data_IF_501208168640
#
_entry.id   IF_501208168640
#
_cell.length_a   1.000
_cell.length_b   1.000
_cell.length_c   1.000
_cell.angle_alpha   90.00
_cell.angle_beta   90.00
_cell.angle_gamma   90.00
#
_symmetry.space_group_name_H-M   'P 1'
#
loop_
_entity.id
_entity.type
_entity.pdbx_description
1 polymer ?
#
# COMPACT_ATOMS: atom_id res chain seq x y z
N UNK A 1 -11.78 -26.06 -2.78
CA UNK A 1 -10.91 -25.06 -2.85
C UNK A 1 -10.62 -24.22 -1.97
N UNK A 2 -9.20 -24.20 -1.08
CA UNK A 2 -9.31 -23.25 0.44
C UNK A 2 -9.39 -22.34 0.41
N UNK A 3 -9.68 -21.11 0.65
CA UNK A 3 -9.13 -19.76 0.42
C UNK A 3 -8.35 -19.03 0.29
N UNK A 4 -7.20 -19.71 0.98
CA UNK A 4 -5.86 -19.59 0.87
C UNK A 4 -5.22 -20.18 -0.06
N UNK A 5 -5.54 -20.89 -0.96
CA UNK A 5 -4.87 -21.39 -2.14
C UNK A 5 -5.51 -20.33 -3.18
N UNK A 6 -6.79 -19.67 -3.23
CA UNK A 6 -7.35 -18.50 -4.40
C UNK A 6 -6.55 -17.30 -3.48
N UNK A 7 -6.44 -16.80 -2.81
CA UNK A 7 -5.93 -15.87 -2.74
C UNK A 7 -4.42 -15.95 -2.66
N UNK A 8 -3.71 -17.11 -2.84
CA UNK A 8 -1.91 -17.09 -3.17
C UNK A 8 -2.26 -17.47 -4.92
N UNK A 9 -2.71 -18.13 -5.25
CA UNK A 9 -3.25 -17.81 -7.41
C UNK A 9 -3.50 -16.70 -7.04
N UNK A 10 -3.62 -15.68 -6.39
CA UNK A 10 -4.18 -14.06 -7.09
C UNK A 10 -2.94 -13.43 -6.92
N UNK A 11 -2.45 -13.72 -5.65
CA UNK A 11 -0.81 -13.11 -5.45
C UNK A 11 0.33 -13.68 -6.61
N UNK A 12 0.17 -14.86 -6.46
CA UNK A 12 1.35 -15.56 -7.17
C UNK A 12 1.06 -15.24 -9.43
N UNK A 13 -0.07 -15.24 -9.25
CA UNK A 13 -0.77 -15.08 -10.76
C UNK A 13 -0.81 -14.45 -11.06
N UNK A 14 -0.78 -13.05 -10.88
CA UNK A 14 -0.57 -11.50 -11.70
C UNK A 14 0.50 -11.20 -12.00
N UNK A 15 0.76 -11.51 -13.43
CA UNK A 15 1.93 -10.83 -14.38
C UNK A 15 1.35 -9.18 -13.99
N UNK A 16 1.76 -8.11 -13.24
CA UNK A 16 1.12 -6.77 -13.41
C UNK A 16 2.24 -6.12 -15.08
N UNK A 17 2.99 -6.73 -15.35
CA UNK A 17 3.57 -6.29 -16.13
C UNK A 17 3.50 -6.36 -17.22
N UNK A 18 3.89 -5.99 -18.85
CA UNK A 18 3.66 -5.81 -19.60
C UNK A 18 4.95 -6.37 -19.56
N UNK A 19 5.93 -7.29 -20.79
CA UNK A 19 6.79 -7.78 -20.69
C UNK A 19 7.82 -6.35 -21.14
N UNK A 20 8.97 -6.61 -20.21
CA UNK A 20 9.83 -5.62 -19.82
C UNK A 20 9.31 -4.49 -18.40
N UNK A 21 8.16 -3.86 -18.11
CA UNK A 21 7.50 -3.81 -17.26
C UNK A 21 8.06 -3.69 -15.65
N UNK A 22 8.34 -3.26 -14.77
CA UNK A 22 8.72 -3.95 -13.08
C UNK A 22 7.50 -4.19 -12.80
N UNK A 23 7.91 -5.23 -11.56
CA UNK A 23 6.57 -5.45 -11.33
C UNK A 23 6.00 -4.55 -10.65
N UNK A 24 4.28 -4.28 -10.91
CA UNK A 24 3.66 -3.05 -9.89
C UNK A 24 3.43 -3.90 -8.37
N UNK A 25 4.19 -3.78 -7.47
CA UNK A 25 3.87 -3.87 -6.05
C UNK A 25 2.71 -3.97 -5.11
N UNK A 26 1.56 -2.71 -6.11
CA UNK A 26 0.67 -2.29 -5.37
C UNK A 26 -0.35 -2.82 -5.98
N UNK A 27 -0.40 -3.87 -7.02
CA UNK A 27 -1.40 -4.37 -8.04
C UNK A 27 -3.03 -4.06 -7.44
N UNK A 28 -3.55 -3.31 -8.51
CA UNK A 28 -4.95 -3.44 -8.26
C UNK A 28 -5.55 -5.23 -8.59
N UNK A 29 -6.55 -6.25 -8.01
CA UNK A 29 -6.61 -7.14 -8.08
C UNK A 29 -8.07 -7.78 -8.71
N UNK A 30 -8.90 -6.29 -8.49
CA UNK A 30 -10.24 -6.47 -9.51
C UNK A 30 -10.08 -7.34 -10.63
N UNK A 31 -10.78 -7.59 -11.29
CA UNK A 31 -10.66 -7.91 -12.45
C UNK A 31 -9.79 -9.12 -12.94
N UNK A 32 -8.85 -9.87 -12.18
CA UNK A 32 -7.74 -10.39 -12.14
C UNK A 32 -8.10 -11.44 -12.32
N UNK A 33 -7.69 -12.50 -13.57
CA UNK A 33 -8.09 -13.64 -13.99
C UNK A 33 -7.23 -14.87 -12.35
N UNK A 34 -8.46 -15.64 -12.04
CA UNK A 34 -7.51 -17.30 -11.36
C UNK A 34 -7.46 -18.07 -12.42
N UNK A 35 -6.13 -18.20 -12.82
CA UNK A 35 -5.63 -19.52 -14.08
C UNK A 35 -5.84 -20.90 -13.97
N UNK A 36 -6.59 -21.23 -12.18
CA UNK A 36 -6.47 -22.37 -11.98
C UNK A 36 -7.78 -22.71 -11.23
N UNK A 37 -8.56 -21.86 -11.29
CA UNK A 37 -10.15 -21.77 -10.80
C UNK A 37 -10.94 -21.80 -11.66
N UNK A 38 -11.54 -23.45 -11.87
CA UNK A 38 -12.46 -23.32 -12.89
C UNK A 38 -13.88 -23.12 -11.92
N UNK A 39 -14.70 -22.51 -12.95
CA UNK A 39 -16.33 -22.07 -12.17
C UNK A 39 -16.97 -23.06 -12.50
N UNK A 40 -17.34 -24.22 -11.80
CA UNK A 40 -18.42 -25.22 -12.50
C UNK A 40 -19.75 -24.96 -12.00
N UNK A 41 -19.96 -23.77 -11.74
CA UNK A 41 -21.27 -23.22 -11.69
C UNK A 41 -22.57 -23.18 -12.44
N UNK A 42 -23.65 -24.05 -13.00
CA UNK A 42 -23.88 -23.74 -13.99
C UNK A 42 -24.69 -22.01 -13.91
N UNK A 43 -24.91 -21.49 -14.52
CA UNK A 43 -25.28 -19.91 -15.02
C UNK A 43 -26.35 -19.44 -13.86
N UNK A 44 -27.53 -20.46 -13.41
CA UNK A 44 -28.69 -20.64 -12.34
C UNK A 44 -27.86 -20.45 -11.08
N UNK A 45 -26.72 -20.81 -10.79
CA UNK A 45 -26.22 -20.79 -9.10
C UNK A 45 -25.17 -19.79 -9.19
N UNK A 46 -24.84 -18.89 -10.11
CA UNK A 46 -23.92 -17.43 -10.03
C UNK A 46 -24.81 -16.62 -8.98
N UNK A 47 -23.79 -16.03 -7.92
CA UNK A 47 -24.35 -14.83 -7.23
C UNK A 47 -25.13 -14.17 -8.03
N UNK A 48 -26.25 -13.41 -7.16
CA UNK A 48 -26.48 -12.37 -8.01
C UNK A 48 -25.99 -10.95 -7.53
N UNK A 49 -25.68 -9.94 -8.39
CA UNK A 49 -25.50 -8.99 -8.10
C UNK A 49 -25.66 -8.30 -6.46
N UNK A 50 -26.78 -8.31 -6.29
CA UNK A 50 -27.22 -8.19 -4.40
C UNK A 50 -26.24 -8.48 -3.49
N UNK A 51 -25.85 -10.29 -4.22
CA UNK A 51 -25.36 -10.87 -2.59
C UNK A 51 -24.23 -10.49 -3.18
N UNK A 52 -23.43 -10.09 -4.24
CA UNK A 52 -21.83 -9.72 -4.46
C UNK A 52 -21.83 -8.70 -3.76
N UNK A 53 -22.59 -7.42 -3.87
CA UNK A 53 -22.57 -6.34 -3.39
C UNK A 53 -22.77 -6.51 -1.30
N UNK A 54 -23.69 -7.61 -1.14
CA UNK A 54 -23.74 -8.05 0.37
C UNK A 54 -21.99 -8.60 0.75
N UNK A 55 -21.75 -9.33 -0.07
CA UNK A 55 -20.26 -9.60 0.09
C UNK A 55 -18.99 -8.92 0.68
N UNK A 56 -18.98 -7.66 -0.26
CA UNK A 56 -18.51 -6.99 -0.68
C UNK A 56 -18.65 -5.64 0.73
N UNK A 57 -19.83 -5.82 1.23
CA UNK A 57 -19.73 -4.75 1.82
C UNK A 57 -19.38 -5.35 3.62
N UNK A 58 -19.61 -6.63 3.63
CA UNK A 58 -19.23 -7.49 4.89
C UNK A 58 -17.88 -7.99 4.71
N UNK A 59 -17.23 -7.47 4.03
CA UNK A 59 -15.43 -7.31 3.81
C UNK A 59 -15.22 -8.88 3.36
N UNK A 60 -16.26 -9.45 2.44
CA UNK A 60 -15.63 -10.67 1.46
C UNK A 60 -15.12 -10.47 -0.15
N UNK A 61 -14.16 -10.86 0.08
CA UNK A 61 -13.78 -11.05 -1.63
C UNK A 61 -14.56 -11.83 -2.50
N UNK A 62 -15.38 -11.50 -3.59
CA UNK A 62 -16.46 -12.50 -4.03
C UNK A 62 -15.15 -12.71 -5.47
N UNK A 63 -15.67 -13.86 -5.44
CA UNK A 63 -15.29 -14.55 -6.92
C UNK A 63 -16.32 -14.83 -8.08
N UNK A 64 -16.14 -13.89 -9.05
CA UNK A 64 -17.11 -14.20 -10.26
C UNK A 64 -16.45 -14.91 -11.51
N UNK A 65 -17.66 -15.30 -12.77
CA UNK A 65 -17.03 -15.43 -13.85
C UNK A 65 -16.08 -14.67 -14.36
N UNK A 66 -15.09 -14.82 -15.04
CA UNK A 66 -14.21 -14.36 -15.96
C UNK A 66 -14.97 -13.73 -17.54
N UNK A 67 -14.81 -12.25 -17.38
CA UNK A 67 -15.26 -11.68 -18.66
C UNK A 67 -14.37 -12.56 -19.90
N UNK A 68 -13.20 -12.38 -19.54
CA UNK A 68 -12.12 -12.93 -20.55
C UNK A 68 -12.04 -14.15 -20.94
N UNK A 69 -11.92 -14.82 -19.90
CA UNK A 69 -11.93 -16.31 -19.72
C UNK A 69 -13.26 -17.36 -19.00
N UNK A 70 -14.38 -17.40 -20.36
CA UNK A 70 -15.49 -17.91 -19.90
C UNK A 70 -14.92 -19.19 -19.21
N UNK A 71 -15.90 -19.29 -17.91
CA UNK A 71 -15.40 -21.14 -16.93
C UNK A 71 -14.83 -20.63 -16.30
N UNK A 72 -13.55 -19.83 -15.92
CA UNK A 72 -12.34 -19.40 -15.33
C UNK A 72 -13.25 -18.37 -14.42
N UNK A 73 -13.27 -18.56 -13.03
CA UNK A 73 -13.15 -17.29 -11.91
C UNK A 73 -12.07 -16.46 -12.09
N UNK A 74 -12.84 -14.98 -11.55
CA UNK A 74 -11.93 -13.71 -11.19
C UNK A 74 -12.82 -13.05 -9.99
N UNK A 75 -11.57 -12.49 -9.71
CA UNK A 75 -11.65 -11.58 -8.15
C UNK A 75 -12.43 -10.50 -9.19
N UNK A 76 -13.45 -10.26 -8.60
CA UNK A 76 -14.77 -9.08 -8.79
C UNK A 76 -14.24 -8.11 -7.74
N UNK A 77 -13.69 -7.69 -6.93
CA UNK A 77 -12.82 -6.78 -6.28
C UNK A 77 -12.00 -7.45 -4.80
N UNK A 78 -10.94 -6.80 -4.56
CA UNK A 78 -10.44 -6.99 -3.72
C UNK A 78 -10.58 -6.43 -2.53
N UNK A 79 -11.08 -6.70 -0.95
CA UNK A 79 -11.44 -6.20 -0.04
C UNK A 79 -11.37 -6.85 0.93
N UNK A 80 -10.40 -5.83 2.44
CA UNK A 80 -10.15 -6.60 3.08
C UNK A 80 -10.82 -6.79 4.30
N UNK A 81 -11.74 -7.33 5.25
CA UNK A 81 -12.01 -7.89 6.28
C UNK A 81 -12.58 -6.75 6.90
N UNK A 82 -11.75 -5.48 7.29
CA UNK A 82 -11.85 -4.38 8.03
C UNK A 82 -12.98 -3.45 7.20
N UNK A 83 -14.44 -3.64 6.47
CA UNK A 83 -15.46 -3.19 5.46
C UNK A 83 -15.79 -2.13 6.71
N UNK A 84 -16.07 -2.04 7.80
CA UNK A 84 -16.67 -1.21 9.28
C UNK A 84 -15.78 -0.39 10.00
N UNK A 85 -15.69 0.52 10.11
CA UNK A 85 -15.55 1.27 11.13
C UNK A 85 -16.66 1.74 12.41
N UNK A 86 -16.82 1.75 13.18
CA UNK A 86 -17.70 2.30 14.05
C UNK A 86 -19.25 2.11 13.88
N UNK A 87 -19.35 1.06 13.14
CA UNK A 87 -20.55 0.45 12.63
C UNK A 87 -21.13 1.44 10.97
N UNK A 88 -20.05 2.07 10.30
CA UNK A 88 -19.73 3.12 9.14
C UNK A 88 -19.07 2.20 8.12
N UNK A 89 -19.68 2.22 7.11
CA UNK A 89 -18.44 1.98 5.55
C UNK A 89 -16.80 2.57 5.49
N UNK A 90 -15.60 1.60 6.01
CA UNK A 90 -14.48 2.68 6.16
C UNK A 90 -13.55 2.26 4.59
N UNK A 91 -13.83 3.13 3.93
CA UNK A 91 -13.38 3.09 2.72
C UNK A 91 -11.92 3.49 2.65
N UNK A 92 -10.98 3.79 3.58
CA UNK A 92 -9.99 4.34 3.93
C UNK A 92 -8.85 3.06 3.35
N UNK A 93 -9.59 1.74 4.50
CA UNK A 93 -8.71 0.63 4.52
C UNK A 93 -9.55 -0.66 3.72
N UNK A 94 -10.97 -0.21 2.84
CA UNK A 94 -11.67 -1.51 1.92
C UNK A 94 -10.59 -2.23 1.40
N UNK A 95 -9.86 -2.16 0.32
CA UNK A 95 -9.23 -2.18 -0.89
C UNK A 95 -7.78 -2.79 -0.04
N UNK A 96 -7.40 -3.89 -0.96
CA UNK A 96 -6.41 -4.75 -0.47
C UNK A 96 -5.38 -3.86 -0.83
N UNK A 97 -5.39 -3.09 -2.25
CA UNK A 97 -4.38 -2.38 -3.17
C UNK A 97 -3.77 -0.97 -1.53
N UNK A 98 -4.43 -0.32 -1.44
CA UNK A 98 -4.22 0.33 -0.41
C UNK A 98 -3.65 0.09 0.92
N UNK A 99 -4.06 -0.98 1.66
CA UNK A 99 -3.10 -1.09 2.25
C UNK A 99 -1.67 -2.20 1.99
N UNK A 100 -1.99 -2.70 0.69
CA UNK A 100 -0.19 -3.03 0.59
C UNK A 100 0.57 -1.63 -0.31
N UNK A 101 -0.49 -0.90 -0.18
CA UNK A 101 0.70 0.41 -1.45
C UNK A 101 1.26 1.31 0.21
N UNK A 102 0.43 1.21 1.18
CA UNK A 102 0.92 2.09 2.66
C UNK A 102 2.13 0.94 3.06
N UNK A 103 1.84 -0.53 2.98
CA UNK A 103 3.01 -1.23 3.88
C UNK A 103 4.20 -1.42 2.79
N UNK A 104 4.26 -1.34 1.72
CA UNK A 104 5.01 -0.96 0.80
C UNK A 104 5.86 0.54 0.67
N UNK A 105 4.92 1.41 0.91
CA UNK A 105 5.67 3.16 1.02
C UNK A 105 6.48 2.97 2.04
N UNK A 106 5.88 2.50 3.41
CA UNK A 106 6.64 2.46 4.77
C UNK A 106 7.79 1.47 4.78
N UNK A 107 7.99 0.49 3.86
CA UNK A 107 8.92 -0.53 4.33
C UNK A 107 9.99 -0.13 2.78
N UNK A 108 9.55 0.97 2.11
CA UNK A 108 10.46 1.25 0.82
C UNK A 108 11.18 2.16 1.53
N UNK A 109 10.51 3.80 2.22
CA UNK A 109 11.27 4.47 2.63
C UNK A 109 11.88 4.34 3.81
N UNK A 110 11.49 3.21 4.90
CA UNK A 110 12.69 2.47 5.79
C UNK A 110 13.54 1.88 5.31
N UNK A 111 13.74 1.09 4.11
CA UNK A 111 14.98 0.72 3.35
C UNK A 111 15.76 2.10 3.23
N UNK A 112 15.25 2.85 2.41
CA UNK A 112 16.11 3.93 1.51
C UNK A 112 17.05 4.59 3.07
N UNK A 113 16.02 5.11 3.98
CA UNK A 113 16.27 5.90 5.52
C UNK A 113 17.36 4.83 5.84
N UNK A 114 17.43 3.54 6.00
CA UNK A 114 18.78 2.61 6.50
C UNK A 114 19.51 3.01 5.55
N UNK A 115 19.61 3.08 4.51
CA UNK A 115 20.81 3.04 3.37
C UNK A 115 21.27 4.23 3.41
N UNK A 116 20.58 5.53 3.54
CA UNK A 116 21.47 6.66 3.12
C UNK A 116 21.71 7.34 4.60
N UNK A 117 21.44 6.85 5.90
CA UNK A 117 21.60 7.81 7.12
C UNK A 117 22.54 6.49 8.08
N UNK A 118 23.01 5.36 7.34
CA UNK A 118 23.53 3.75 8.18
C UNK A 118 24.76 4.66 9.16
N UNK A 119 24.72 4.66 10.59
CA UNK A 119 25.76 4.70 11.26
C UNK A 119 26.06 6.59 11.24
N UNK A 120 24.93 7.00 10.96
CA UNK A 120 24.86 8.47 11.39
C UNK A 120 24.60 8.59 12.67
N UNK A 121 24.92 10.07 12.94
CA UNK A 121 24.14 10.63 14.26
C UNK A 121 23.16 11.10 14.39
N UNK A 122 22.08 10.90 14.97
CA UNK A 122 20.84 12.35 14.94
C UNK A 122 21.14 13.51 15.79
N UNK A 123 21.44 14.96 15.30
CA UNK A 123 21.63 16.61 15.88
C UNK A 123 20.26 16.94 15.79
N UNK A 124 20.39 18.10 16.11
CA UNK A 124 19.37 18.76 16.27
C UNK A 124 19.24 19.81 15.32
N UNK A 125 18.20 20.36 15.03
CA UNK A 125 17.84 21.76 13.91
C UNK A 125 18.43 22.88 14.78
N UNK A 126 18.95 23.86 13.66
CA UNK A 126 18.74 25.32 14.53
C UNK A 126 17.92 26.06 14.43
N UNK A 127 17.63 26.75 15.25
CA UNK A 127 15.85 27.20 15.35
C UNK A 127 15.26 28.12 14.29
N UNK A 128 16.14 28.31 13.28
CA UNK A 128 15.86 29.19 11.57
C UNK A 128 15.75 27.65 10.44
N UNK A 129 15.68 26.40 11.00
CA UNK A 129 15.69 25.54 10.36
C UNK A 129 16.84 25.11 9.30
N UNK A 130 18.16 25.60 9.33
CA UNK A 130 18.95 25.17 8.98
C UNK A 130 19.35 23.57 9.65
N UNK A 131 20.48 23.26 9.00
CA UNK A 131 20.91 21.88 9.75
C UNK A 131 22.24 22.33 10.73
N UNK A 132 21.98 21.84 11.80
CA UNK A 132 22.79 22.69 13.31
C UNK A 132 24.28 22.59 12.85
N UNK A 133 24.44 20.90 11.62
CA UNK A 133 26.02 20.84 11.98
C UNK A 133 26.56 20.51 10.30
N UNK A 134 27.68 20.84 10.00
CA UNK A 134 28.15 20.46 8.90
C UNK A 134 29.03 19.09 9.45
N UNK A 135 29.34 18.80 10.02
CA UNK A 135 29.82 17.71 10.74
C UNK A 135 29.82 16.32 9.66
N UNK A 136 30.89 15.38 9.41
CA UNK A 136 30.41 14.49 8.62
C UNK A 136 29.59 13.67 9.65
N UNK A 137 28.80 13.00 8.80
CA UNK A 137 28.17 11.87 10.00
C UNK A 137 27.23 11.91 10.36
N UNK A 138 26.76 13.94 10.32
CA UNK A 138 25.42 13.85 11.57
C UNK A 138 24.05 14.50 10.84
N UNK A 139 22.72 13.37 10.71
CA UNK A 139 21.67 13.89 10.22
C UNK A 139 20.92 14.66 11.10
N UNK A 140 19.57 15.74 10.36
CA UNK A 140 18.78 16.35 11.34
C UNK A 140 17.36 15.71 10.97
N UNK A 141 16.40 15.95 12.18
CA UNK A 141 15.25 15.95 11.39
C UNK A 141 14.46 16.46 10.27
N UNK A 142 15.09 17.95 10.02
CA UNK A 142 14.85 18.26 9.05
C UNK A 142 15.32 17.81 7.36
N UNK A 143 16.49 17.41 7.50
CA UNK A 143 17.60 16.59 6.47
C UNK A 143 16.54 15.13 6.16
N UNK A 144 16.13 14.64 7.29
CA UNK A 144 15.50 12.80 7.04
C UNK A 144 13.87 13.44 6.78
N UNK A 145 13.30 14.70 7.31
CA UNK A 145 12.11 15.02 6.21
C UNK A 145 12.16 15.34 4.55
N UNK A 146 13.25 16.12 4.18
CA UNK A 146 13.75 16.73 3.14
C UNK A 146 13.88 15.11 2.42
N UNK A 147 14.31 14.11 2.83
CA UNK A 147 14.96 12.63 1.86
C UNK A 147 13.68 12.03 2.11
N UNK A 148 13.11 11.52 2.91
CA UNK A 148 11.27 11.37 2.88
C UNK A 148 10.81 11.76 1.67
N UNK A 149 10.52 13.56 2.04
CA UNK A 149 9.91 14.10 1.17
C UNK A 149 10.31 13.48 -0.74
N UNK A 150 11.27 13.78 -0.95
CA UNK A 150 11.86 13.44 -2.49
C UNK A 150 11.43 12.09 -2.15
N UNK A 151 11.79 10.76 -1.35
CA UNK A 151 10.87 9.57 -1.49
C UNK A 151 9.54 9.13 -2.04
N UNK A 152 9.00 9.99 -1.33
CA UNK A 152 7.04 10.07 -1.77
C UNK A 152 7.26 10.43 -2.99
N UNK A 153 7.76 11.72 -3.43
CA UNK A 153 7.34 12.18 -4.61
C UNK A 153 8.28 11.15 -5.91
N UNK A 154 9.28 10.48 -5.35
CA UNK A 154 9.61 9.17 -6.93
C UNK A 154 8.38 8.18 -6.53
N UNK A 155 7.74 7.89 -5.65
CA UNK A 155 6.21 6.95 -5.10
C UNK A 155 5.26 7.33 -6.14
N UNK A 156 4.96 8.89 -5.59
CA UNK A 156 4.34 9.73 -6.96
C UNK A 156 4.49 9.09 -8.06
N UNK A 157 5.81 9.50 -9.05
CA UNK A 157 5.83 9.13 -10.07
C UNK A 157 6.14 8.03 -10.38
N UNK A 158 6.28 6.87 -9.91
CA UNK A 158 5.68 5.21 -9.81
C UNK A 158 4.08 4.88 -10.10
N UNK A 159 3.44 6.12 -9.68
CA UNK A 159 1.76 5.76 -9.65
C UNK A 159 1.61 5.03 -8.40
N UNK A 160 2.21 5.05 -7.25
CA UNK A 160 1.62 4.19 -5.92
C UNK A 160 1.32 5.10 -5.29
N UNK A 161 1.72 6.53 -4.99
CA UNK A 161 1.03 7.17 -4.22
C UNK A 161 0.47 8.59 -5.19
N UNK A 162 -0.89 9.51 -4.56
CA UNK A 162 -1.32 10.66 -5.26
C UNK A 162 -1.12 12.10 -4.48
N UNK A 163 -1.18 13.36 -5.08
CA UNK A 163 -1.04 14.23 -4.31
C UNK A 163 0.01 14.82 -3.43
N UNK A 164 1.10 13.76 -3.51
CA UNK A 164 2.04 14.20 -2.60
C UNK A 164 2.25 15.58 -1.70
N UNK A 165 2.34 16.50 -2.68
CA UNK A 165 2.77 18.00 -2.89
C UNK A 165 1.51 18.63 -2.08
N UNK A 166 0.48 18.36 -2.09
CA UNK A 166 -0.96 18.79 -1.62
C UNK A 166 -0.83 18.17 0.17
N UNK A 167 -0.51 16.79 0.26
CA UNK A 167 -0.42 16.02 1.50
C UNK A 167 0.81 16.09 2.03
N UNK A 168 1.94 17.02 1.78
CA UNK A 168 3.44 17.02 2.44
C UNK A 168 3.04 17.96 4.09
N UNK A 169 2.06 18.97 4.17
CA UNK A 169 2.07 19.64 5.30
C UNK A 169 2.12 18.75 6.66
N UNK A 170 1.69 17.81 6.56
CA UNK A 170 1.22 17.21 7.83
C UNK A 170 2.75 15.82 8.12
N UNK A 171 3.34 15.99 7.19
CA UNK A 171 4.40 15.27 7.35
C UNK A 171 5.68 15.50 8.29
N UNK A 172 5.58 15.09 9.41
CA UNK A 172 6.06 15.23 10.68
C UNK A 172 6.95 14.36 10.97
N UNK A 173 8.35 14.87 11.09
CA UNK A 173 9.61 14.37 11.86
C UNK A 173 10.13 14.88 12.64
N UNK A 174 10.03 14.08 13.88
CA UNK A 174 10.44 14.08 15.25
C UNK A 174 11.53 13.44 15.77
N UNK A 175 12.47 13.91 16.67
CA UNK A 175 13.09 13.00 17.51
C UNK A 175 12.56 12.53 18.66
N UNK A 176 12.72 10.78 19.47
CA UNK A 176 12.04 10.75 19.85
C UNK A 176 12.14 10.94 21.15
N UNK A 177 11.20 11.34 22.30
CA UNK A 177 11.58 12.18 23.26
C UNK A 177 12.06 11.18 24.60
N UNK A 178 11.72 9.55 24.45
CA UNK A 178 12.29 9.09 25.46
C UNK A 178 13.06 7.99 25.43
N UNK A 179 13.43 7.48 23.76
CA UNK A 179 14.44 6.48 23.18
C UNK A 179 15.35 7.38 22.14
N UNK A 180 16.80 8.02 23.18
CA UNK A 180 17.60 8.87 22.36
C UNK A 180 18.43 8.31 21.02
N UNK A 181 18.06 8.61 20.31
CA UNK A 181 18.94 8.27 18.34
C UNK A 181 17.97 8.43 17.84
N UNK A 182 16.33 8.02 18.12
CA UNK A 182 15.09 7.67 17.71
C UNK A 182 14.67 8.93 17.10
N UNK A 183 13.90 8.75 15.66
CA UNK A 183 12.85 9.54 15.10
C UNK A 183 11.81 9.01 14.85
N UNK A 184 10.36 9.66 15.59
CA UNK A 184 9.49 9.36 15.47
C UNK A 184 9.09 10.17 13.83
N UNK A 185 8.33 9.35 12.87
CA UNK A 185 7.55 10.10 11.72
C UNK A 185 6.43 9.92 11.17
N UNK A 186 5.31 10.37 10.89
CA UNK A 186 4.18 10.77 10.94
C UNK A 186 4.18 10.87 9.13
N UNK A 187 3.51 10.24 8.22
CA UNK A 187 3.27 10.21 7.15
C UNK A 187 2.18 10.42 6.61
N UNK A 188 1.59 11.17 5.91
CA UNK A 188 -0.28 11.00 5.78
C UNK A 188 0.11 10.42 4.50
N UNK A 189 -1.08 9.31 4.60
CA UNK A 189 -1.66 8.60 3.83
C UNK A 189 -3.17 8.89 3.32
N UNK A 190 -3.10 9.20 1.87
CA UNK A 190 -4.69 9.34 1.88
C UNK A 190 -4.59 8.93 0.28
#
# INVERSE_FOLDING_TARGET
>A
VSAARLTGEAFIGVPNALPGEADDPVANLNGCNLATVLMQRAAVDRPLATEIEGALNNGLTPIGESGERPGYGAIVRSVTSRSLSSGQQNYAVRDTSIVTGADYTATTIRAALLTAYRGMKLGTDLPNGNPASRAPRIVTPSMIRAFVYAQLVLLEQRGILRDVAANAAPLVVEPDSVVPGCVNMEIPAE
#
